data_IF_130290561868
#
_entry.id   IF_130290561868
#
_cell.length_a   1.000
_cell.length_b   1.000
_cell.length_c   1.000
_cell.angle_alpha   90.00
_cell.angle_beta   90.00
_cell.angle_gamma   90.00
#
_symmetry.space_group_name_H-M   'P 1'
#
loop_
_entity.id
_entity.type
_entity.pdbx_description
1 polymer ?
#
# COMPACT_ATOMS: atom_id res chain seq x y z
N UNK A 1 -51.06 18.94 -44.42
CA UNK A 1 -49.99 19.76 -44.49
C UNK A 1 -48.66 18.09 -43.29
N UNK A 2 -48.30 17.21 -43.76
CA UNK A 2 -47.04 16.94 -43.38
C UNK A 2 -46.75 17.55 -41.99
N UNK A 3 -45.36 16.43 -41.37
CA UNK A 3 -45.35 15.17 -41.66
C UNK A 3 -45.31 14.08 -40.12
N UNK A 4 -45.21 13.11 -40.09
CA UNK A 4 -44.33 12.02 -39.98
C UNK A 4 -43.16 11.77 -38.86
N UNK A 5 -43.69 10.82 -37.38
CA UNK A 5 -42.31 9.95 -36.89
C UNK A 5 -42.87 8.85 -37.06
N UNK A 6 -43.04 7.52 -37.53
CA UNK A 6 -43.14 6.27 -37.09
C UNK A 6 -41.78 5.56 -37.64
N UNK A 7 -41.33 4.85 -36.84
CA UNK A 7 -40.52 3.70 -37.68
C UNK A 7 -40.00 2.39 -36.43
N UNK A 8 -40.57 1.15 -36.71
CA UNK A 8 -40.92 0.32 -35.56
C UNK A 8 -39.21 -0.64 -35.50
N UNK A 9 -39.33 -0.86 -34.49
CA UNK A 9 -38.58 -2.94 -34.52
C UNK A 9 -37.80 -3.42 -35.58
N UNK A 10 -36.69 -3.90 -34.89
CA UNK A 10 -36.38 -5.33 -34.92
C UNK A 10 -35.96 -5.64 -36.53
N UNK A 11 -34.84 -7.15 -36.65
CA UNK A 11 -34.63 -7.62 -37.28
C UNK A 11 -33.28 -8.12 -37.34
N UNK A 12 -32.80 -9.11 -36.41
CA UNK A 12 -32.57 -10.43 -36.30
C UNK A 12 -30.97 -10.79 -36.50
N UNK A 13 -30.30 -11.35 -36.34
CA UNK A 13 -28.90 -12.24 -35.84
C UNK A 13 -28.91 -13.02 -37.35
N UNK A 14 -27.04 -13.73 -37.05
CA UNK A 14 -26.32 -14.61 -37.95
C UNK A 14 -25.77 -14.15 -38.73
N UNK A 15 -24.44 -14.40 -39.28
CA UNK A 15 -23.45 -15.34 -39.26
C UNK A 15 -22.07 -15.16 -39.06
N UNK A 16 -21.21 -15.79 -38.67
CA UNK A 16 -19.58 -16.39 -38.22
C UNK A 16 -19.28 -16.21 -40.03
N UNK A 17 -18.11 -15.92 -40.17
CA UNK A 17 -16.83 -16.28 -41.12
C UNK A 17 -15.21 -16.21 -40.52
N UNK A 18 -14.93 -17.06 -40.34
CA UNK A 18 -13.34 -16.45 -40.04
C UNK A 18 -12.59 -15.87 -41.23
N UNK A 19 -11.84 -14.87 -41.10
CA UNK A 19 -10.24 -15.20 -41.10
C UNK A 19 -9.18 -14.08 -41.47
N UNK A 20 -8.00 -13.84 -40.95
CA UNK A 20 -7.25 -13.31 -41.20
C UNK A 20 -6.86 -11.42 -41.14
N UNK A 21 -6.13 -11.22 -39.96
CA UNK A 21 -4.85 -10.30 -40.38
C UNK A 21 -4.73 -8.67 -40.65
N UNK A 22 -5.14 -8.29 -39.65
CA UNK A 22 -4.19 -6.55 -39.29
C UNK A 22 -3.51 -6.92 -38.22
N UNK A 23 -2.14 -6.95 -38.72
CA UNK A 23 -0.80 -6.67 -37.77
C UNK A 23 -1.44 -5.45 -36.82
N UNK A 24 -1.30 -6.00 -35.52
CA UNK A 24 -1.18 -4.32 -34.57
C UNK A 24 -0.53 -5.22 -33.67
N UNK A 25 0.73 -4.64 -33.85
CA UNK A 25 1.76 -5.05 -32.65
C UNK A 25 1.42 -4.43 -31.17
N UNK A 26 0.79 -5.32 -30.90
CA UNK A 26 0.53 -5.16 -29.34
C UNK A 26 2.07 -5.49 -28.79
N UNK A 27 2.84 -4.28 -28.63
CA UNK A 27 3.55 -4.11 -27.28
C UNK A 27 2.91 -5.10 -26.41
N UNK A 28 3.91 -6.71 -26.63
CA UNK A 28 3.51 -7.00 -24.92
C UNK A 28 3.74 -7.14 -23.62
N UNK A 29 2.55 -6.08 -23.12
CA UNK A 29 2.41 -6.53 -21.80
C UNK A 29 1.92 -7.63 -20.62
N UNK A 30 2.10 -8.41 -21.57
CA UNK A 30 1.64 -9.77 -21.27
C UNK A 30 2.23 -10.51 -20.27
N UNK A 31 2.65 -10.22 -18.78
CA UNK A 31 3.26 -11.16 -17.60
C UNK A 31 1.96 -10.81 -16.14
N UNK A 32 0.97 -9.41 -16.79
CA UNK A 32 0.39 -9.22 -15.62
C UNK A 32 -0.31 -10.61 -14.77
N UNK A 33 -0.24 -11.42 -13.64
CA UNK A 33 -0.90 -12.32 -12.45
C UNK A 33 -2.16 -12.15 -12.74
N UNK A 34 -2.49 -10.72 -12.39
CA UNK A 34 -4.26 -10.01 -12.43
C UNK A 34 -5.11 -9.98 -13.71
N UNK A 35 -6.10 -10.52 -13.57
CA UNK A 35 -7.44 -9.88 -14.55
C UNK A 35 -8.59 -9.17 -13.72
N UNK A 36 -8.96 -8.01 -14.44
CA UNK A 36 -10.05 -7.21 -13.79
C UNK A 36 -10.90 -8.13 -14.10
N UNK A 37 -11.94 -8.67 -12.95
CA UNK A 37 -13.52 -8.87 -13.06
C UNK A 37 -14.89 -8.11 -12.15
N UNK A 38 -15.11 -8.13 -13.08
CA UNK A 38 -15.93 -6.69 -12.64
C UNK A 38 -15.57 -5.53 -12.08
N UNK A 39 -15.81 -5.25 -10.86
CA UNK A 39 -14.77 -3.89 -10.32
C UNK A 39 -13.59 -4.06 -9.50
N UNK A 40 -12.95 -5.42 -9.66
CA UNK A 40 -12.29 -5.74 -8.80
C UNK A 40 -10.73 -6.95 -9.34
N UNK A 41 -10.06 -6.62 -9.02
CA UNK A 41 -8.61 -7.65 -9.84
C UNK A 41 -9.08 -8.85 -9.30
N UNK A 42 -8.76 -10.13 -9.91
CA UNK A 42 -8.92 -11.57 -9.61
C UNK A 42 -7.27 -12.05 -9.61
N UNK A 43 -7.65 -13.03 -9.02
CA UNK A 43 -6.28 -13.59 -8.82
C UNK A 43 -6.57 -15.18 -9.15
N UNK A 44 -5.61 -16.07 -9.33
CA UNK A 44 -5.90 -17.02 -9.85
C UNK A 44 -5.64 -18.21 -8.59
N UNK A 45 -4.50 -17.47 -7.34
CA UNK A 45 -4.00 -18.22 -6.19
C UNK A 45 -3.69 -17.29 -5.82
N UNK A 46 -2.97 -17.36 -4.07
CA UNK A 46 -2.61 -16.57 -3.16
C UNK A 46 -1.32 -16.03 -3.63
N UNK A 47 -0.38 -17.08 -4.23
CA UNK A 47 0.84 -17.07 -4.50
C UNK A 47 0.84 -16.01 -5.75
N UNK A 48 0.52 -16.18 -7.13
CA UNK A 48 0.47 -14.86 -7.96
C UNK A 48 -0.27 -13.30 -7.38
N UNK A 49 -1.17 -13.93 -6.04
CA UNK A 49 -1.64 -12.25 -5.14
C UNK A 49 -0.08 -11.84 -5.32
N UNK A 50 0.49 -12.49 -4.08
CA UNK A 50 1.47 -12.01 -3.09
C UNK A 50 2.84 -11.75 -4.70
N UNK A 51 2.68 -12.28 -5.11
CA UNK A 51 3.60 -11.93 -6.39
C UNK A 51 3.50 -10.43 -7.11
N UNK A 52 2.56 -10.26 -7.44
CA UNK A 52 1.92 -8.90 -8.25
C UNK A 52 1.88 -8.03 -7.10
N UNK A 53 1.46 -8.14 -6.17
CA UNK A 53 1.92 -7.19 -4.74
C UNK A 53 3.53 -6.91 -4.43
N UNK A 54 4.09 -7.83 -4.63
CA UNK A 54 5.60 -8.03 -4.40
C UNK A 54 6.42 -7.15 -5.58
N UNK A 55 5.66 -7.29 -6.45
CA UNK A 55 6.48 -6.41 -8.32
C UNK A 55 5.85 -5.08 -8.00
N UNK A 56 4.59 -4.95 -7.45
CA UNK A 56 4.41 -3.71 -7.14
C UNK A 56 4.92 -2.96 -5.73
N UNK A 57 5.41 -2.98 -4.90
CA UNK A 57 6.38 -2.61 -4.13
C UNK A 57 7.18 -2.14 -3.76
N UNK A 58 7.96 -2.87 -5.38
CA UNK A 58 9.31 -2.08 -5.87
C UNK A 58 9.20 -0.88 -6.84
N UNK A 59 7.66 -0.60 -7.20
CA UNK A 59 7.40 0.85 -8.39
C UNK A 59 7.58 2.15 -6.99
N UNK A 60 7.59 2.96 -7.86
CA UNK A 60 7.03 3.86 -6.95
C UNK A 60 5.87 4.72 -7.35
N UNK A 61 5.36 5.82 -7.08
CA UNK A 61 4.21 6.51 -6.98
C UNK A 61 3.15 6.46 -8.11
N UNK A 62 4.18 7.20 -9.39
CA UNK A 62 3.58 7.41 -10.73
C UNK A 62 3.56 6.48 -11.44
N UNK A 63 4.14 5.04 -11.26
CA UNK A 63 4.41 3.99 -11.90
C UNK A 63 3.52 3.11 -11.41
N UNK A 64 3.19 3.86 -10.11
CA UNK A 64 1.70 2.44 -9.17
C UNK A 64 0.55 3.39 -9.91
N UNK A 65 0.64 4.60 -10.56
CA UNK A 65 -0.77 4.96 -11.09
C UNK A 65 -1.08 5.04 -12.27
N UNK A 66 0.35 4.77 -13.03
CA UNK A 66 -0.34 3.97 -14.34
C UNK A 66 -0.62 2.84 -14.39
N UNK A 67 0.37 1.68 -13.56
CA UNK A 67 -0.08 0.40 -13.43
C UNK A 67 -1.93 -0.04 -13.15
N UNK A 68 -2.72 1.25 -12.63
CA UNK A 68 -3.43 0.48 -11.72
C UNK A 68 -4.28 1.57 -12.46
N UNK A 69 -4.39 2.65 -13.86
CA UNK A 69 -5.13 3.02 -14.69
C UNK A 69 -4.48 1.87 -16.06
N UNK A 70 -3.65 1.10 -16.63
CA UNK A 70 -4.11 0.38 -17.15
C UNK A 70 -4.74 -0.61 -17.10
N UNK A 71 -4.98 -1.30 -15.62
CA UNK A 71 -5.52 -2.49 -15.26
C UNK A 71 -7.30 -1.89 -15.03
N UNK A 72 -7.54 -0.25 -15.45
CA UNK A 72 -9.00 0.31 -15.80
C UNK A 72 -9.67 -0.05 -14.18
N UNK A 73 -8.96 -0.36 -12.96
CA UNK A 73 -9.50 -0.06 -11.89
C UNK A 73 -9.62 0.83 -10.98
N UNK A 74 -10.47 1.54 -10.57
CA UNK A 74 -10.78 2.33 -9.19
C UNK A 74 -10.35 1.61 -7.88
N UNK A 75 -8.74 2.28 -7.87
CA UNK A 75 -8.25 1.44 -7.23
C UNK A 75 -8.43 2.41 -5.16
N UNK A 76 -8.29 1.70 -4.41
CA UNK A 76 -8.06 2.37 -2.99
C UNK A 76 -6.95 3.55 -3.10
N UNK A 77 -5.76 3.32 -3.89
CA UNK A 77 -4.70 3.85 -4.02
C UNK A 77 -5.27 5.57 -4.43
N UNK A 78 -6.39 5.16 -5.22
CA UNK A 78 -6.97 6.51 -5.91
C UNK A 78 -7.37 7.13 -4.96
N UNK A 79 -8.27 7.01 -4.30
CA UNK A 79 -9.48 7.17 -3.30
C UNK A 79 -9.46 7.40 -1.70
N UNK A 80 -7.98 6.37 -1.48
CA UNK A 80 -7.44 7.11 0.19
C UNK A 80 -7.38 8.54 0.05
N UNK A 81 -7.68 8.89 1.37
CA UNK A 81 -7.66 10.69 1.86
C UNK A 81 -6.60 10.07 2.89
N UNK A 82 -4.90 10.38 2.86
CA UNK A 82 -4.41 10.22 4.24
C UNK A 82 -4.06 11.51 4.92
N UNK A 83 -4.86 12.98 4.07
CA UNK A 83 -4.52 13.86 4.86
C UNK A 83 -5.22 14.45 6.67
N UNK A 84 -6.35 13.32 6.60
CA UNK A 84 -6.92 13.40 7.66
C UNK A 84 -5.99 13.12 8.81
N UNK A 85 -5.45 12.24 8.77
CA UNK A 85 -4.28 11.88 9.51
C UNK A 85 -3.25 12.47 10.04
N UNK A 86 -2.65 13.56 9.51
CA UNK A 86 -1.51 14.72 9.19
C UNK A 86 -2.14 16.02 10.30
N UNK A 87 -3.37 16.15 10.79
CA UNK A 87 -3.39 17.54 11.33
C UNK A 87 -3.01 17.53 12.50
N UNK A 88 -2.91 16.52 13.73
CA UNK A 88 -2.45 16.62 14.97
C UNK A 88 -1.10 17.15 15.17
N UNK A 89 -0.26 17.18 16.01
CA UNK A 89 0.86 17.72 16.74
C UNK A 89 1.28 16.50 17.15
N UNK A 90 0.53 15.37 17.52
CA UNK A 90 1.07 13.81 17.64
C UNK A 90 0.10 12.43 17.20
N UNK A 91 0.58 11.78 16.54
CA UNK A 91 0.36 10.95 15.51
C UNK A 91 0.18 9.69 16.44
N UNK A 92 -1.68 8.64 16.05
CA UNK A 92 -1.85 7.79 17.09
C UNK A 92 -0.89 6.62 16.67
N UNK A 93 0.07 5.88 17.04
CA UNK A 93 0.17 4.32 16.93
C UNK A 93 -1.11 3.59 16.66
N UNK A 94 -1.80 3.75 16.82
CA UNK A 94 -3.41 2.98 16.50
C UNK A 94 -3.74 3.23 15.10
N UNK A 95 -3.29 4.14 14.72
CA UNK A 95 -3.54 4.58 13.05
C UNK A 95 -3.70 3.39 11.82
N UNK A 96 -3.99 3.52 10.49
CA UNK A 96 -4.13 2.07 9.94
C UNK A 96 -3.49 3.12 8.59
N UNK A 97 -1.89 2.18 8.40
CA UNK A 97 -1.60 2.72 6.75
C UNK A 97 -1.59 1.38 6.36
N UNK A 98 -1.69 1.51 4.93
CA UNK A 98 -1.51 0.29 3.86
C UNK A 98 -0.41 0.88 3.21
N UNK A 99 0.55 -0.40 2.68
CA UNK A 99 1.29 0.30 1.51
C UNK A 99 1.09 0.80 0.21
N UNK A 100 1.29 1.63 -0.38
CA UNK A 100 0.78 2.12 -2.10
C UNK A 100 0.51 0.71 -2.98
N UNK A 101 1.30 -0.22 -2.55
CA UNK A 101 1.25 -1.23 -3.35
C UNK A 101 0.04 -2.22 -2.91
N UNK A 102 -0.27 -2.41 -1.67
CA UNK A 102 -1.78 -3.19 -1.49
C UNK A 102 -2.73 -2.35 -1.97
N UNK A 103 -2.69 -1.02 -1.57
CA UNK A 103 -3.77 -0.11 -1.86
C UNK A 103 -3.97 -0.04 -3.38
N UNK A 104 -3.06 -0.59 -4.33
CA UNK A 104 -3.28 -0.45 -5.37
C UNK A 104 -3.61 -2.02 -6.00
N UNK A 105 -3.50 -3.10 -5.36
CA UNK A 105 -4.15 -4.12 -5.63
C UNK A 105 -5.66 -4.25 -5.48
N UNK A 106 -6.22 -3.11 -4.52
CA UNK A 106 -7.58 -3.60 -3.69
C UNK A 106 -8.22 -2.50 -4.99
N UNK A 107 -9.23 -2.52 -4.71
CA UNK A 107 -10.60 -1.45 -5.60
C UNK A 107 -10.86 -0.62 -4.26
N UNK A 108 -11.79 0.84 -4.71
CA UNK A 108 -11.93 1.70 -4.06
C UNK A 108 -12.81 1.38 -2.92
N UNK A 109 -12.95 0.25 -2.26
CA UNK A 109 -14.05 -0.66 -1.27
C UNK A 109 -12.92 -1.73 -0.36
N UNK A 110 -11.82 -1.85 -0.87
CA UNK A 110 -10.96 -2.33 -0.39
C UNK A 110 -11.54 -3.92 -0.43
N UNK A 111 -11.63 -4.29 -1.55
CA UNK A 111 -11.52 -5.65 -1.74
C UNK A 111 -11.15 -6.12 -3.78
N UNK A 112 -10.88 -7.43 -2.98
CA UNK A 112 -10.12 -8.31 -4.05
C UNK A 112 -10.78 -9.78 -4.29
N UNK A 113 -10.55 -10.19 -5.37
CA UNK A 113 -10.51 -11.41 -5.41
C UNK A 113 -9.65 -12.29 -5.53
N UNK A 114 -9.37 -13.65 -4.93
CA UNK A 114 -8.53 -14.36 -5.14
C UNK A 114 -8.69 -16.21 -4.40
N UNK A 115 -8.44 -16.63 -6.18
CA UNK A 115 -8.53 -18.44 -6.14
C UNK A 115 -10.51 -18.42 -5.93
N UNK A 116 -11.16 -17.63 -6.71
CA UNK A 116 -12.58 -17.07 -6.70
C UNK A 116 -13.23 -16.95 -5.71
N UNK A 117 -13.01 -16.77 -4.12
CA UNK A 117 -13.01 -15.95 -3.07
C UNK A 117 -13.04 -14.54 -3.20
N UNK A 118 -13.84 -13.98 -3.21
CA UNK A 118 -14.16 -12.26 -2.75
C UNK A 118 -13.95 -11.69 -1.52
N UNK A 119 -12.40 -11.22 -1.04
CA UNK A 119 -12.23 -10.47 -0.18
C UNK A 119 -12.31 -9.36 0.37
N UNK A 120 -12.89 -8.93 1.47
CA UNK A 120 -12.73 -7.71 1.61
C UNK A 120 -12.10 -7.16 3.23
N UNK A 121 -11.24 -6.29 2.38
CA UNK A 121 -10.08 -5.72 3.95
C UNK A 121 -10.76 -4.70 4.63
N UNK A 122 -11.53 -5.18 6.01
CA UNK A 122 -11.09 -4.19 6.86
C UNK A 122 -10.21 -4.17 8.23
N UNK A 123 -9.30 -2.52 8.10
CA UNK A 123 -8.51 -2.74 9.14
C UNK A 123 -7.61 -3.50 8.30
N UNK A 124 -7.49 -4.93 9.74
CA UNK A 124 -5.89 -6.02 9.52
C UNK A 124 -6.96 -6.97 8.99
N UNK A 125 -7.97 -7.59 8.91
CA UNK A 125 -8.61 -8.62 8.36
C UNK A 125 -8.90 -8.41 7.11
N UNK A 126 -8.77 -9.63 6.50
CA UNK A 126 -9.45 -10.67 5.41
C UNK A 126 -11.03 -10.87 5.29
N UNK A 127 -11.67 -10.66 5.15
CA UNK A 127 -13.33 -11.34 5.98
C UNK A 127 -13.36 -11.92 4.08
N UNK A 128 -13.51 -13.16 4.68
CA UNK A 128 -14.72 -13.82 3.18
C UNK A 128 -16.02 -13.09 2.60
N UNK A 129 -16.41 -12.84 1.55
CA UNK A 129 -17.69 -12.78 1.36
C UNK A 129 -18.65 -13.71 0.72
N UNK A 130 -20.11 -13.49 1.01
CA UNK A 130 -20.55 -14.52 -0.08
C UNK A 130 -21.20 -13.99 -0.87
N UNK A 131 -22.04 -14.44 -1.91
CA UNK A 131 -22.27 -13.91 -3.13
C UNK A 131 -23.31 -12.66 -2.88
N UNK A 132 -24.43 -12.74 -1.75
CA UNK A 132 -25.03 -11.97 -1.23
C UNK A 132 -24.65 -10.44 -0.52
N UNK A 133 -22.64 -10.85 -0.30
CA UNK A 133 -22.24 -9.60 0.44
C UNK A 133 -21.51 -8.79 -0.62
N UNK A 134 -21.07 -9.90 -1.80
CA UNK A 134 -20.22 -9.22 -2.57
C UNK A 134 -20.35 -7.67 -3.33
N UNK A 135 -21.72 -7.59 -3.26
CA UNK A 135 -22.44 -6.04 -3.66
C UNK A 135 -22.71 -4.78 -2.55
N UNK A 136 -22.78 -5.71 -1.11
CA UNK A 136 -23.03 -4.15 -0.25
C UNK A 136 -21.47 -3.39 -0.16
N UNK A 137 -22.78 -1.79 0.20
CA UNK A 137 -21.44 -0.88 0.85
C UNK A 137 -20.47 -1.58 1.63
N UNK A 138 -19.30 -0.16 1.85
CA UNK A 138 -18.48 -0.81 2.87
C UNK A 138 -19.54 -0.30 4.35
N UNK A 139 -20.26 0.49 4.42
CA UNK A 139 -21.39 0.89 5.86
C UNK A 139 -21.97 -0.58 6.07
N UNK A 140 -22.54 -1.03 4.99
CA UNK A 140 -23.22 -2.15 4.94
C UNK A 140 -22.05 -3.74 5.47
N UNK A 141 -21.23 -3.97 5.03
CA UNK A 141 -20.30 -4.47 5.43
C UNK A 141 -19.92 -4.24 7.16
N UNK A 142 -19.34 -3.36 7.25
CA UNK A 142 -19.39 -2.86 8.30
C UNK A 142 -19.97 -3.26 9.95
N UNK A 143 -21.22 -3.01 9.41
CA UNK A 143 -22.32 -3.25 10.57
C UNK A 143 -22.96 -5.10 10.11
N UNK A 144 -22.01 -5.95 9.68
CA UNK A 144 -22.18 -7.23 9.59
C UNK A 144 -21.04 -7.91 9.93
N UNK A 145 -20.04 -6.94 10.19
CA UNK A 145 -18.31 -7.54 10.72
C UNK A 145 -18.42 -9.00 11.16
N UNK A 146 -19.25 -9.37 12.66
CA UNK A 146 -18.90 -9.96 13.75
C UNK A 146 -19.54 -11.17 12.65
N UNK A 147 -20.42 -11.50 11.99
CA UNK A 147 -21.26 -12.65 11.12
C UNK A 147 -19.77 -12.71 9.90
N UNK A 148 -18.94 -11.83 9.17
CA UNK A 148 -18.15 -12.37 8.53
C UNK A 148 -17.04 -13.56 8.49
N UNK A 149 -16.73 -14.31 8.07
CA UNK A 149 -15.99 -15.49 7.92
C UNK A 149 -14.65 -14.33 7.59
N UNK A 150 -13.73 -14.51 8.73
CA UNK A 150 -12.04 -14.69 8.84
C UNK A 150 -11.18 -15.55 7.63
N UNK A 151 -10.86 -15.19 6.48
CA UNK A 151 -10.08 -15.25 5.58
C UNK A 151 -8.25 -15.40 6.08
N UNK A 152 -7.92 -14.19 6.41
CA UNK A 152 -6.75 -13.98 6.31
C UNK A 152 -6.64 -12.42 7.10
N UNK A 153 -5.27 -12.28 7.40
CA UNK A 153 -5.30 -10.56 8.00
C UNK A 153 -3.87 -10.29 7.89
N UNK A 154 -3.78 -8.74 7.52
CA UNK A 154 -2.70 -8.00 7.62
C UNK A 154 -2.07 -8.41 9.44
N UNK A 155 -1.22 -9.31 9.69
CA UNK A 155 -0.82 -9.14 10.92
C UNK A 155 -0.38 -8.03 11.79
N UNK A 156 -1.04 -7.83 12.89
CA UNK A 156 -0.66 -6.79 13.98
C UNK A 156 -1.01 -8.15 15.15
N UNK A 157 -0.03 -8.05 15.94
CA UNK A 157 0.52 -9.61 17.12
C UNK A 157 -0.49 -8.44 18.15
N UNK A 158 -2.02 -8.08 18.17
CA UNK A 158 -2.31 -8.19 19.49
C UNK A 158 -3.16 -9.25 19.72
N UNK A 159 -3.71 -10.19 18.51
CA UNK A 159 -4.00 -11.62 18.77
C UNK A 159 -4.32 -12.79 18.02
N UNK A 160 -3.19 -13.38 17.96
CA UNK A 160 -3.26 -14.87 17.19
C UNK A 160 -3.89 -15.78 17.57
N UNK A 161 -4.50 -15.98 16.85
CA UNK A 161 -5.47 -17.27 16.79
C UNK A 161 -4.81 -18.31 17.48
N UNK A 162 -5.35 -19.33 18.14
CA UNK A 162 -5.14 -20.53 18.86
C UNK A 162 -4.51 -21.72 18.20
N UNK A 163 -4.71 -21.55 16.63
CA UNK A 163 -4.62 -22.87 15.78
C UNK A 163 -3.67 -23.28 15.27
N UNK A 164 -2.60 -22.38 15.50
CA UNK A 164 -1.35 -22.48 14.58
C UNK A 164 -0.35 -23.51 14.94
N UNK A 165 -0.86 -25.12 14.72
CA UNK A 165 0.24 -25.69 15.35
C UNK A 165 1.46 -26.44 15.43
N UNK A 166 2.31 -24.92 15.21
CA UNK A 166 3.64 -25.58 14.75
C UNK A 166 4.16 -23.91 15.47
N UNK A 167 5.65 -24.16 16.01
CA UNK A 167 6.25 -22.80 16.31
C UNK A 167 6.45 -22.19 15.58
N UNK A 168 5.40 -21.16 14.88
CA UNK A 168 5.65 -20.62 14.03
C UNK A 168 5.92 -19.01 14.32
N UNK A 169 7.09 -18.61 14.95
CA UNK A 169 7.58 -17.17 15.08
C UNK A 169 8.05 -16.26 14.03
N UNK A 170 6.94 -15.12 14.37
CA UNK A 170 6.66 -14.07 13.13
C UNK A 170 7.51 -12.80 12.82
N UNK A 171 7.43 -12.59 11.78
CA UNK A 171 8.09 -11.45 11.37
C UNK A 171 6.74 -10.14 12.03
N UNK A 172 7.26 -9.78 13.27
CA UNK A 172 7.14 -8.24 13.88
C UNK A 172 5.58 -8.10 13.97
N UNK A 173 5.39 -7.25 14.83
CA UNK A 173 4.02 -6.94 14.61
C UNK A 173 3.77 -5.55 13.66
N UNK A 174 2.82 -5.67 12.98
CA UNK A 174 2.02 -4.25 12.42
C UNK A 174 1.57 -3.33 13.10
N UNK A 175 2.84 -2.58 14.09
CA UNK A 175 2.37 -1.21 14.36
C UNK A 175 2.92 0.00 13.59
N UNK A 176 2.51 1.18 13.46
CA UNK A 176 3.35 2.05 13.07
C UNK A 176 3.89 2.83 14.44
N UNK A 177 5.33 3.40 13.90
CA UNK A 177 6.09 4.01 14.52
C UNK A 177 6.58 5.96 14.16
N UNK A 178 6.05 6.06 14.56
CA UNK A 178 5.95 7.55 14.07
C UNK A 178 7.34 8.34 14.34
N UNK A 179 8.09 8.89 13.04
CA UNK A 179 9.24 9.76 13.67
C UNK A 179 9.15 11.22 13.19
N UNK A 180 9.37 12.12 14.10
CA UNK A 180 9.13 13.51 13.33
C UNK A 180 9.98 14.11 13.84
N UNK A 181 10.70 15.13 12.79
CA UNK A 181 12.08 15.97 13.45
C UNK A 181 11.52 17.74 13.77
N UNK A 182 12.44 18.07 14.52
CA UNK A 182 12.04 19.59 15.17
C UNK A 182 11.68 20.01 13.70
N UNK A 183 11.10 21.65 13.72
CA UNK A 183 10.96 22.49 13.17
C UNK A 183 12.05 23.16 12.21
N UNK A 184 12.22 23.15 11.25
CA UNK A 184 12.64 24.04 10.28
C UNK A 184 11.87 25.37 9.71
N UNK A 185 13.10 26.45 9.25
CA UNK A 185 12.55 27.82 8.49
C UNK A 185 12.93 27.46 7.42
N UNK A 186 12.13 27.72 6.38
CA UNK A 186 12.60 27.25 4.82
C UNK A 186 11.85 28.74 3.83
N UNK A 187 12.47 29.31 3.49
CA UNK A 187 11.79 31.04 3.04
C UNK A 187 10.22 31.45 3.70
N UNK A 188 10.35 31.48 5.14
CA UNK A 188 9.21 31.70 5.91
C UNK A 188 8.04 30.89 6.11
N UNK A 189 8.13 29.42 5.30
CA UNK A 189 7.31 28.49 6.05
C UNK A 189 8.22 27.49 6.76
N UNK A 190 7.55 26.88 8.38
CA UNK A 190 7.71 25.98 9.29
C UNK A 190 7.30 24.65 8.91
N UNK A 191 8.84 24.09 8.68
CA UNK A 191 8.47 22.84 7.83
C UNK A 191 9.05 21.78 8.60
N UNK A 192 8.21 20.22 9.10
CA UNK A 192 9.16 19.62 9.61
C UNK A 192 9.02 17.93 8.48
N UNK A 193 9.72 16.82 8.45
CA UNK A 193 9.83 15.65 7.98
C UNK A 193 9.39 14.69 9.37
N UNK A 194 8.53 14.33 8.52
CA UNK A 194 7.48 13.02 9.28
C UNK A 194 7.66 11.56 8.76
N UNK A 195 8.11 10.53 9.16
CA UNK A 195 8.47 9.04 8.79
C UNK A 195 7.80 8.10 9.73
N UNK A 196 7.06 7.50 8.71
CA UNK A 196 6.22 6.48 9.19
C UNK A 196 6.66 5.11 8.89
N UNK A 197 7.41 4.65 10.37
CA UNK A 197 7.99 3.17 9.42
C UNK A 197 6.68 1.78 9.99
N UNK A 198 6.44 1.23 9.20
CA UNK A 198 5.54 -0.03 9.39
C UNK A 198 5.55 -1.04 9.07
N UNK A 199 4.85 -2.34 9.27
CA UNK A 199 5.42 -3.66 8.83
C UNK A 199 3.68 -3.48 8.26
N UNK A 200 4.38 -4.34 7.04
CA UNK A 200 2.99 -5.13 6.38
C UNK A 200 3.15 -6.69 5.95
N UNK A 201 2.28 -7.42 7.01
CA UNK A 201 2.38 -8.95 6.44
C UNK A 201 1.62 -9.51 6.48
N UNK A 202 1.67 -9.91 5.68
CA UNK A 202 -0.15 -10.75 4.75
C UNK A 202 -0.08 -12.09 5.16
N UNK A 203 -1.11 -12.68 5.97
CA UNK A 203 -1.41 -14.11 6.33
C UNK A 203 -2.84 -14.18 5.56
N UNK A 204 -2.69 -15.03 4.33
CA UNK A 204 -3.94 -15.73 3.95
C UNK A 204 -4.33 -17.04 4.01
N UNK A 205 -5.17 -17.79 4.50
CA UNK A 205 -5.17 -19.11 4.70
C UNK A 205 -4.11 -19.66 5.69
N UNK A 206 -4.19 -19.67 6.92
CA UNK A 206 -3.65 -19.32 8.01
C UNK A 206 -1.96 -19.51 7.30
N UNK A 207 -1.12 -18.88 6.13
CA UNK A 207 -0.24 -19.16 5.79
C UNK A 207 1.08 -17.65 5.70
N UNK A 208 1.64 -17.69 6.06
CA UNK A 208 2.43 -16.07 6.01
C UNK A 208 2.30 -16.30 4.87
N UNK A 209 2.13 -15.51 3.73
CA UNK A 209 2.72 -15.15 2.37
C UNK A 209 3.71 -14.11 1.73
N UNK A 210 3.67 -12.90 2.92
CA UNK A 210 4.31 -11.74 2.32
C UNK A 210 4.91 -11.53 4.09
N UNK A 211 5.56 -10.44 3.83
CA UNK A 211 6.34 -9.63 4.90
C UNK A 211 7.32 -8.96 4.72
N UNK A 212 6.55 -7.39 4.57
CA UNK A 212 7.57 -6.26 3.95
C UNK A 212 7.70 -5.30 5.15
N UNK A 213 8.56 -4.54 5.47
CA UNK A 213 8.49 -3.18 5.89
C UNK A 213 8.86 -1.83 4.88
N UNK A 214 7.99 -1.27 5.92
CA UNK A 214 7.92 -0.09 4.69
C UNK A 214 7.96 1.25 5.85
N UNK A 215 8.24 2.43 4.84
CA UNK A 215 9.28 3.63 5.28
C UNK A 215 7.86 4.50 4.64
N UNK A 216 7.07 5.55 5.28
CA UNK A 216 6.15 6.59 4.62
C UNK A 216 6.92 7.76 5.11
N UNK A 217 7.45 8.40 4.10
CA UNK A 217 7.89 9.97 4.20
C UNK A 217 7.17 11.19 4.02
N UNK A 218 6.69 11.94 4.77
CA UNK A 218 6.06 13.07 4.34
C UNK A 218 6.88 14.26 4.83
N UNK A 219 7.02 15.57 4.28
CA UNK A 219 7.07 16.69 4.00
C UNK A 219 6.20 17.52 4.79
N UNK A 220 6.00 17.93 5.56
CA UNK A 220 4.54 18.70 6.49
C UNK A 220 4.94 20.30 6.52
N UNK A 221 4.07 21.21 6.28
CA UNK A 221 4.16 22.61 6.60
C UNK A 221 3.10 22.80 7.87
N UNK A 222 3.19 23.75 8.65
CA UNK A 222 2.33 24.26 9.63
C UNK A 222 1.29 25.72 8.81
N UNK A 223 0.46 25.17 9.12
CA UNK A 223 -0.82 26.06 8.25
C UNK A 223 -1.66 26.59 9.74
N UNK A 224 -1.30 27.97 9.53
CA UNK A 224 -2.01 28.80 10.92
C UNK A 224 -3.14 29.68 10.23
N UNK A 225 -4.71 29.44 10.78
CA UNK A 225 -5.69 30.43 10.63
C UNK A 225 -6.35 30.68 11.81
N UNK A 226 -6.73 32.13 11.95
CA UNK A 226 -6.81 32.83 12.95
C UNK A 226 -8.05 32.16 13.81
N UNK A 227 -9.40 31.39 13.19
CA UNK A 227 -10.48 30.79 13.41
C UNK A 227 -10.05 28.95 13.47
N UNK A 228 -9.01 28.55 12.86
CA UNK A 228 -8.97 27.05 13.68
C UNK A 228 -7.85 26.39 13.72
N UNK A 229 -7.29 27.67 14.27
CA UNK A 229 -5.71 27.34 14.83
C UNK A 229 -4.53 26.80 13.98
N UNK A 230 -3.37 26.36 14.45
CA UNK A 230 -2.58 25.73 13.44
C UNK A 230 -2.61 24.50 13.55
N UNK A 231 -2.27 24.28 11.86
CA UNK A 231 -2.60 22.47 11.62
C UNK A 231 -1.39 21.95 11.04
N UNK A 232 -0.69 20.69 10.75
CA UNK A 232 -0.16 20.46 9.60
C UNK A 232 -0.88 20.05 8.58
N UNK A 233 -0.08 20.43 7.33
CA UNK A 233 -0.39 19.93 5.96
C UNK A 233 0.86 19.53 5.56
N UNK A 234 0.28 18.65 4.09
CA UNK A 234 1.36 18.03 3.25
C UNK A 234 2.15 19.04 2.27
N UNK A 235 3.12 18.64 2.91
CA UNK A 235 4.70 20.07 1.88
C UNK A 235 4.55 19.17 0.34
N UNK A 236 4.59 20.24 -0.33
CA UNK A 236 5.11 19.75 -1.82
C UNK A 236 6.63 20.16 -2.17
N UNK A 237 7.36 20.78 -1.72
CA UNK A 237 8.64 20.84 -1.36
C UNK A 237 9.10 19.58 -2.24
N UNK A 238 9.80 19.96 -3.15
CA UNK A 238 10.95 18.77 -3.95
C UNK A 238 11.88 18.84 -2.77
N UNK A 239 12.49 17.30 -2.92
CA UNK A 239 13.51 17.22 -1.67
C UNK A 239 14.10 15.40 -1.88
N UNK A 240 15.46 15.39 -1.87
CA UNK A 240 15.82 13.76 -1.19
C UNK A 240 15.69 13.77 -0.16
N UNK A 241 15.67 12.22 -0.22
CA UNK A 241 15.83 11.19 0.72
C UNK A 241 16.85 10.77 0.31
N UNK A 242 17.69 10.39 1.62
CA UNK A 242 18.80 9.14 2.28
C UNK A 242 18.87 8.48 3.21
N UNK A 243 18.86 7.25 3.66
CA UNK A 243 19.36 6.84 4.48
C UNK A 243 20.62 5.74 4.05
N UNK A 244 20.82 5.24 5.56
CA UNK A 244 21.90 4.28 5.60
C UNK A 244 21.54 3.13 6.77
N UNK A 245 20.46 2.19 6.41
CA UNK A 245 19.68 1.62 7.40
C UNK A 245 20.33 0.41 7.35
N UNK A 246 20.60 -0.40 8.79
CA UNK A 246 21.61 -1.50 9.28
C UNK A 246 20.73 -2.40 10.32
N UNK A 247 20.49 -3.51 9.55
CA UNK A 247 20.01 -4.79 10.07
C UNK A 247 20.75 -5.13 11.28
N UNK A 248 20.41 -5.82 12.78
CA UNK A 248 20.80 -6.70 13.95
C UNK A 248 22.37 -6.44 13.27
N UNK A 249 22.87 -6.08 14.39
CA UNK A 249 24.58 -6.19 14.37
C UNK A 249 24.72 -7.98 14.44
N UNK A 250 25.82 -8.66 13.64
CA UNK A 250 25.82 -10.07 13.63
C UNK A 250 24.88 -11.13 13.05
N UNK A 251 23.76 -10.26 12.42
CA UNK A 251 22.41 -11.34 11.72
C UNK A 251 23.09 -11.65 10.44
N UNK A 252 23.37 -12.93 10.50
CA UNK A 252 24.49 -13.92 9.15
C UNK A 252 23.29 -14.38 8.51
N UNK A 253 21.78 -14.48 9.21
CA UNK A 253 21.24 -15.25 8.48
C UNK A 253 20.41 -15.09 7.37
N UNK A 254 20.90 -13.78 6.70
CA UNK A 254 20.61 -13.10 5.32
C UNK A 254 18.71 -13.42 5.00
N UNK A 255 18.01 -13.51 6.29
CA UNK A 255 16.49 -14.09 6.41
C UNK A 255 16.11 -12.60 5.84
N UNK A 256 16.41 -11.09 6.28
CA UNK A 256 15.88 -9.94 5.79
C UNK A 256 16.82 -9.13 5.26
N UNK A 257 16.29 -9.07 3.50
CA UNK A 257 16.90 -8.21 2.79
C UNK A 257 16.70 -6.48 3.31
N UNK A 258 17.58 -5.66 3.32
CA UNK A 258 17.19 -4.02 4.40
C UNK A 258 17.91 -3.67 2.80
N UNK A 259 16.83 -2.59 2.78
CA UNK A 259 17.52 -1.34 1.24
C UNK A 259 17.48 -0.18 2.06
N UNK A 260 18.53 0.44 1.60
CA UNK A 260 18.73 1.90 1.87
C UNK A 260 17.90 2.63 0.87
N UNK A 261 17.57 3.94 1.16
CA UNK A 261 16.79 4.94 0.62
C UNK A 261 17.98 6.12 0.02
N UNK A 262 18.15 5.88 -1.64
CA UNK A 262 19.03 6.91 -2.10
C UNK A 262 17.94 7.38 -3.26
N UNK A 263 17.27 8.55 -3.32
CA UNK A 263 16.23 9.09 -4.42
C UNK A 263 17.00 10.08 -4.73
N UNK A 264 17.00 9.49 -6.64
CA UNK A 264 17.15 10.51 -7.42
C UNK A 264 16.09 10.24 -8.76
N UNK A 265 15.28 10.56 -8.77
CA UNK A 265 15.44 12.37 -8.90
C UNK A 265 14.55 12.66 -7.52
N UNK A 266 14.68 14.30 -7.24
CA UNK A 266 13.63 14.82 -5.87
C UNK A 266 12.35 14.25 -6.30
N UNK A 267 12.04 14.33 -4.95
CA UNK A 267 10.49 13.53 -4.92
C UNK A 267 9.94 14.63 -4.03
N UNK A 268 8.42 15.40 -4.38
CA UNK A 268 7.45 15.94 -3.30
C UNK A 268 6.21 15.02 -2.76
N UNK A 269 5.47 15.75 -1.75
CA UNK A 269 4.50 15.01 -1.31
C UNK A 269 4.77 13.76 -0.43
N UNK A 270 3.71 13.10 0.11
CA UNK A 270 3.85 11.69 0.07
C UNK A 270 4.88 10.84 -0.40
N UNK A 271 5.31 9.88 0.05
CA UNK A 271 6.40 8.92 -0.62
C UNK A 271 6.45 7.08 -0.30
N UNK A 272 6.38 6.43 -0.18
CA UNK A 272 6.33 5.12 0.30
C UNK A 272 7.24 4.15 -0.05
N UNK A 273 8.18 4.00 0.76
CA UNK A 273 9.85 3.20 0.40
C UNK A 273 9.59 1.36 1.20
N UNK A 274 9.84 0.56 0.35
CA UNK A 274 10.22 -0.59 1.01
C UNK A 274 11.51 -0.34 1.27
N UNK A 275 11.72 -0.71 2.82
CA UNK A 275 13.02 -0.54 3.55
C UNK A 275 13.58 -1.67 3.92
N UNK A 276 12.30 -3.30 4.08
CA UNK A 276 13.07 -4.31 4.26
C UNK A 276 12.16 -5.11 3.93
N UNK A 277 12.37 -6.56 3.31
CA UNK A 277 11.19 -7.38 2.59
C UNK A 277 12.23 -8.89 3.56
N UNK A 278 11.13 -9.73 4.03
CA UNK A 278 11.47 -11.30 4.42
C UNK A 278 11.90 -12.19 3.40
N UNK A 279 12.73 -13.45 3.32
CA UNK A 279 12.55 -14.36 2.52
C UNK A 279 12.49 -15.25 3.08
N UNK A 280 11.44 -16.14 2.67
CA UNK A 280 11.18 -17.80 2.78
C UNK A 280 12.50 -18.12 2.36
N UNK A 281 13.24 -18.87 3.61
CA UNK A 281 14.50 -19.69 3.51
C UNK A 281 13.88 -21.03 4.32
N UNK A 282 13.73 -22.41 3.81
CA UNK A 282 13.61 -23.77 4.43
C UNK A 282 15.37 -24.08 4.35
N UNK A 283 15.46 -24.94 5.56
CA UNK A 283 14.67 -25.01 6.54
C UNK A 283 14.44 -23.97 7.79
N UNK A 284 15.36 -22.83 7.45
CA UNK A 284 15.36 -22.00 8.80
C UNK A 284 13.84 -21.03 8.70
N UNK A 285 12.91 -21.28 9.73
CA UNK A 285 11.63 -20.31 10.40
C UNK A 285 13.08 -20.11 11.00
N UNK A 286 12.97 -18.17 10.95
CA UNK A 286 13.63 -16.98 11.77
C UNK A 286 12.65 -17.05 13.23
N UNK A 287 13.44 -16.89 14.37
CA UNK A 287 12.22 -16.42 15.17
C UNK A 287 12.85 -14.88 15.78
N UNK A 288 13.26 -14.64 14.49
CA UNK A 288 13.79 -12.87 14.64
C UNK A 288 12.89 -11.80 14.08
N UNK A 289 12.57 -10.74 15.08
CA UNK A 289 11.96 -9.73 14.61
C UNK A 289 12.96 -8.88 13.32
N UNK A 290 12.03 -8.08 11.81
CA UNK A 290 12.65 -7.19 11.80
C UNK A 290 13.39 -6.04 12.55
N UNK A 291 14.79 -5.85 12.22
CA UNK A 291 15.16 -4.69 12.83
C UNK A 291 15.92 -4.34 11.84
N UNK A 292 15.56 -2.15 12.00
CA UNK A 292 16.23 -1.73 11.49
C UNK A 292 16.91 -0.34 12.00
N UNK A 293 17.96 0.11 12.11
CA UNK A 293 18.77 1.26 12.55
C UNK A 293 18.98 1.82 11.86
N UNK A 294 19.12 3.35 11.92
CA UNK A 294 19.99 3.67 11.28
C UNK A 294 19.04 5.37 10.95
N UNK A 295 20.37 6.91 10.25
CA UNK A 295 19.66 7.67 9.67
C UNK A 295 18.69 7.52 8.57
N UNK A 296 17.68 8.59 8.59
CA UNK A 296 17.31 9.30 7.56
C UNK A 296 17.49 10.74 7.33
N UNK A 297 17.52 10.76 6.22
CA UNK A 297 17.98 12.69 5.86
C UNK A 297 17.35 13.31 4.98
N UNK A 298 16.92 13.71 5.31
CA UNK A 298 15.86 14.87 4.34
C UNK A 298 16.58 16.00 3.48
N UNK A 299 17.14 16.39 2.50
CA UNK A 299 17.19 17.93 1.84
C UNK A 299 16.11 18.41 1.33
N UNK A 300 16.11 19.51 1.46
CA UNK A 300 15.11 20.31 0.59
C UNK A 300 15.77 20.97 -0.32
N UNK A 301 15.10 20.31 -1.72
CA UNK A 301 15.63 20.75 -3.59
C UNK A 301 15.39 22.39 -3.61
N UNK A 302 16.03 23.13 -3.92
CA UNK A 302 15.68 24.70 -4.49
C UNK A 302 16.39 25.59 -3.48
N UNK A 303 16.82 25.29 -2.23
CA UNK A 303 17.19 26.42 -1.61
C UNK A 303 18.53 26.50 -1.36
N UNK A 304 19.22 27.41 -0.91
CA UNK A 304 20.40 27.85 -0.67
C UNK A 304 20.94 28.41 0.56
N UNK A 305 21.52 28.45 1.77
CA UNK A 305 21.99 26.60 1.78
C UNK A 305 21.02 25.84 1.85
N UNK A 306 21.72 24.65 1.41
CA UNK A 306 20.32 23.15 1.30
C UNK A 306 20.07 23.25 2.47
N UNK A 307 18.95 23.01 2.89
CA UNK A 307 18.43 22.72 4.93
C UNK A 307 18.39 21.14 5.00
N UNK A 308 19.00 20.59 5.81
CA UNK A 308 19.19 19.08 6.21
C UNK A 308 18.62 19.06 6.77
N UNK A 309 17.73 17.74 7.21
CA UNK A 309 16.65 17.00 8.13
C UNK A 309 17.42 15.81 8.55
N UNK A 310 18.33 15.20 9.63
CA UNK A 310 18.22 14.21 10.24
C UNK A 310 17.11 13.90 11.03
N UNK A 311 17.45 12.06 11.23
CA UNK A 311 16.25 11.62 12.04
C UNK A 311 16.81 9.93 12.68
N UNK A 312 17.09 9.77 13.50
CA UNK A 312 17.78 8.74 13.83
C UNK A 312 16.86 7.41 14.04
N UNK A 313 16.40 6.64 13.10
CA UNK A 313 15.30 5.72 13.15
C UNK A 313 15.62 4.38 13.93
N UNK A 314 14.68 3.97 14.72
CA UNK A 314 15.11 2.34 15.08
C UNK A 314 13.63 1.57 15.03
N UNK A 315 13.66 -0.14 14.96
CA UNK A 315 12.56 -0.63 15.01
C UNK A 315 13.00 -1.84 16.46
N UNK A 316 12.74 -2.04 17.53
CA UNK A 316 12.91 -2.84 18.36
C UNK A 316 14.46 -2.74 19.04
N UNK A 317 14.33 -1.62 19.59
CA UNK A 317 15.64 -1.45 20.40
C UNK A 317 15.33 -1.49 21.73
#
# INVERSE_FOLDING_TARGET
MKKLIALFLVFTALSCSSEDQVNQEVTAVDNTASVLDGKMLSFKNEELFVKEYSDLADLDTDELKNWVASKKLVSLLNTSDDSASMEEDVLSETRIIYSDALKSVLNSESKVKINGNVLWLNERTFYLLSEDEINLSVAELTNREAKLQKYGQLLSVAKVSKNITGRLVLPNENRIKSFASPEINVNGGRLRHVVDLYNETIVLNDGIQSSKMYLRSTLQYRSCSTLAGCRWKEAMNLRYLTSDFQGRPGDTTGIWTIYGIYNNPAISGTKTYQVGSWKFTVPYMSDVNFYISGPIVCSINGVVPTPQISMEMSWYY
#
